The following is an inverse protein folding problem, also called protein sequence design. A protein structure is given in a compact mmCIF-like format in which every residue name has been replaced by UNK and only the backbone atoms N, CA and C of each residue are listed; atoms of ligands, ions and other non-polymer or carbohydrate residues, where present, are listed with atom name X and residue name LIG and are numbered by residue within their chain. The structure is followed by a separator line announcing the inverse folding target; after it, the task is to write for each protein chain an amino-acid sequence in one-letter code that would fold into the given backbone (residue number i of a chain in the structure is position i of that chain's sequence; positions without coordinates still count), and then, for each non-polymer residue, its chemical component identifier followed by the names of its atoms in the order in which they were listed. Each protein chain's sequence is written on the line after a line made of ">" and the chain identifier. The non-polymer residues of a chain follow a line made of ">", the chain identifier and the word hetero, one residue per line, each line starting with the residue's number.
data_IF_148846349574
#
_entry.id   IF_148846349574
#
_cell.length_a   1.000
_cell.length_b   1.000
_cell.length_c   1.000
_cell.angle_alpha   90.00
_cell.angle_beta   90.00
_cell.angle_gamma   90.00
#
_symmetry.space_group_name_H-M   'P 1'
#
loop_
_entity.id
_entity.type
_entity.pdbx_description
1 polymer ?
#
# COMPACT_ATOMS: atom_id res chain seq x y z
N UNK A 1 39.67 -43.08 16.32
CA UNK A 1 39.26 -41.77 15.34
C UNK A 1 40.34 -40.86 15.98
N UNK A 2 41.20 -40.07 15.13
CA UNK A 2 41.80 -39.18 15.86
C UNK A 2 41.55 -37.79 15.98
N UNK A 3 42.26 -36.89 16.46
CA UNK A 3 41.89 -35.59 16.43
C UNK A 3 41.11 -34.78 15.24
N UNK A 4 42.09 -35.06 14.54
CA UNK A 4 41.25 -34.24 13.04
C UNK A 4 40.24 -34.72 12.41
N UNK A 5 39.59 -36.16 12.69
CA UNK A 5 38.53 -36.78 12.63
C UNK A 5 37.26 -36.31 13.67
N UNK A 6 37.95 -36.60 14.63
CA UNK A 6 36.78 -35.55 15.72
C UNK A 6 36.36 -33.97 15.76
N UNK A 7 37.26 -33.52 15.44
CA UNK A 7 37.22 -31.96 14.78
C UNK A 7 36.46 -31.72 13.29
N UNK A 8 36.69 -32.05 12.63
CA UNK A 8 35.73 -31.92 11.33
C UNK A 8 34.51 -32.54 11.80
N UNK A 9 33.96 -33.54 12.88
CA UNK A 9 32.80 -34.05 12.97
C UNK A 9 31.82 -32.94 13.69
N UNK A 10 32.80 -31.96 14.38
CA UNK A 10 32.23 -31.05 15.34
C UNK A 10 32.21 -29.94 14.44
N UNK A 11 32.68 -29.88 13.53
CA UNK A 11 32.60 -28.82 12.57
C UNK A 11 31.67 -29.00 11.59
N UNK A 12 31.24 -30.07 11.41
CA UNK A 12 30.05 -30.51 10.17
C UNK A 12 28.43 -30.54 11.06
N UNK A 13 29.10 -30.88 12.61
CA UNK A 13 27.50 -30.68 13.21
C UNK A 13 27.04 -29.44 13.75
N UNK A 14 28.01 -28.39 13.48
CA UNK A 14 27.69 -26.97 13.82
C UNK A 14 27.15 -26.38 12.35
N UNK A 15 27.84 -26.77 11.40
CA UNK A 15 27.08 -26.26 10.31
C UNK A 15 25.88 -26.50 10.23
N UNK A 16 25.30 -27.95 10.13
CA UNK A 16 24.39 -28.46 10.33
C UNK A 16 23.35 -27.33 11.37
N UNK A 17 23.58 -27.41 12.38
CA UNK A 17 22.78 -26.69 13.21
C UNK A 17 22.22 -24.92 13.16
N UNK A 18 23.22 -24.39 11.85
CA UNK A 18 23.04 -23.40 11.78
C UNK A 18 21.88 -22.86 10.29
N UNK A 19 21.48 -24.01 10.35
CA UNK A 19 20.61 -24.11 8.95
C UNK A 19 19.29 -24.64 9.03
N UNK A 20 18.20 -23.95 10.65
CA UNK A 20 17.64 -24.10 11.01
C UNK A 20 16.71 -22.35 11.11
N UNK A 21 16.55 -21.66 10.31
CA UNK A 21 16.38 -20.18 10.26
C UNK A 21 14.77 -21.12 10.20
N UNK A 22 14.25 -21.34 11.14
CA UNK A 22 12.75 -21.31 11.19
C UNK A 22 11.82 -20.12 10.88
N UNK A 23 11.80 -19.86 9.54
CA UNK A 23 10.75 -18.65 9.14
C UNK A 23 9.62 -18.96 9.92
N UNK A 24 9.24 -17.54 10.65
CA UNK A 24 8.43 -17.44 11.78
C UNK A 24 7.40 -16.69 10.61
N UNK A 25 6.35 -16.75 10.75
CA UNK A 25 5.29 -15.71 9.65
C UNK A 25 5.44 -14.33 10.58
N UNK A 26 5.93 -13.26 10.04
CA UNK A 26 5.40 -11.65 10.73
C UNK A 26 4.56 -11.54 10.00
N UNK A 27 4.23 -10.45 11.31
CA UNK A 27 3.03 -10.00 11.14
C UNK A 27 3.41 -8.20 10.64
N UNK A 28 2.61 -6.86 10.40
CA UNK A 28 3.15 -5.88 10.21
C UNK A 28 1.84 -5.11 9.91
N UNK A 29 1.28 -4.33 10.85
CA UNK A 29 0.41 -3.34 10.71
C UNK A 29 0.30 -1.72 10.07
N UNK A 30 0.36 -2.01 8.26
CA UNK A 30 0.92 -1.26 7.62
C UNK A 30 -0.18 0.07 7.84
N UNK A 31 -1.35 -0.38 7.98
CA UNK A 31 -2.38 0.84 8.18
C UNK A 31 -3.46 0.61 9.70
N UNK A 32 -3.90 1.44 10.13
CA UNK A 32 -5.06 1.03 10.99
C UNK A 32 -5.92 2.23 11.41
N UNK A 33 -7.23 3.03 10.67
CA UNK A 33 -7.41 3.92 10.57
C UNK A 33 -9.13 3.93 10.44
N UNK A 34 -9.61 4.93 11.01
CA UNK A 34 -11.09 5.46 10.86
C UNK A 34 -11.58 6.51 10.21
N UNK A 35 -10.67 7.10 9.49
CA UNK A 35 -10.46 8.24 8.66
C UNK A 35 -9.26 8.35 7.99
N UNK A 36 -9.86 9.43 6.90
CA UNK A 36 -8.70 9.58 5.48
C UNK A 36 -7.97 10.28 6.34
N UNK A 37 -6.63 11.02 5.30
CA UNK A 37 -5.16 11.52 5.36
C UNK A 37 -5.26 13.21 6.10
N UNK A 38 -6.62 13.64 5.58
CA UNK A 38 -6.78 14.67 5.79
C UNK A 38 -8.21 14.56 7.22
N UNK A 39 -8.40 13.97 7.87
CA UNK A 39 -9.00 13.89 9.05
C UNK A 39 -10.71 13.93 8.61
N UNK A 40 -11.10 13.16 7.57
CA UNK A 40 -12.63 13.00 7.35
C UNK A 40 -12.52 11.85 7.38
N UNK A 41 -13.90 11.50 8.72
CA UNK A 41 -14.14 9.78 9.25
C UNK A 41 -15.33 9.15 8.47
N UNK A 42 -14.92 7.81 8.22
CA UNK A 42 -15.56 6.92 7.41
C UNK A 42 -17.03 6.57 8.16
N UNK A 43 -17.15 7.29 9.66
CA UNK A 43 -18.28 6.56 10.05
C UNK A 43 -19.01 7.67 9.11
N UNK A 44 -19.62 8.51 8.51
CA UNK A 44 -20.08 9.54 7.56
C UNK A 44 -20.41 8.69 6.20
N UNK A 45 -20.01 7.48 6.01
CA UNK A 45 -20.58 6.39 4.74
C UNK A 45 -21.16 5.68 5.16
N UNK A 46 -22.17 5.61 4.63
CA UNK A 46 -23.56 4.66 4.80
C UNK A 46 -23.61 3.61 3.71
N UNK A 47 -23.33 2.24 4.53
CA UNK A 47 -22.70 1.00 3.33
C UNK A 47 -23.47 0.47 3.81
N UNK A 48 -24.88 -0.44 3.22
CA UNK A 48 -25.70 -1.22 3.27
C UNK A 48 -25.46 -2.84 2.97
N UNK A 49 -24.90 -2.47 1.37
CA UNK A 49 -24.68 -3.69 0.62
C UNK A 49 -23.20 -3.50 0.33
N UNK A 50 -22.24 -3.68 0.85
CA UNK A 50 -20.46 -3.28 0.82
C UNK A 50 -20.34 -4.17 -1.05
N UNK A 51 -19.74 -2.97 -1.68
CA UNK A 51 -18.73 -3.89 -2.58
C UNK A 51 -17.55 -3.81 -2.43
N UNK A 52 -16.63 -4.79 -2.58
CA UNK A 52 -15.06 -4.87 -2.72
C UNK A 52 -14.62 -4.55 -3.69
N UNK A 53 -13.98 -3.41 -4.56
CA UNK A 53 -12.84 -4.00 -5.51
C UNK A 53 -11.57 -3.44 -5.33
N UNK A 54 -10.59 -4.44 -5.97
CA UNK A 54 -9.30 -3.86 -5.66
C UNK A 54 -8.85 -3.77 -7.37
N UNK A 55 -8.15 -2.29 -7.44
CA UNK A 55 -7.17 -2.49 -8.74
C UNK A 55 -6.05 -2.38 -8.57
N UNK A 56 -4.84 -3.01 -9.89
CA UNK A 56 -3.81 -2.62 -9.98
C UNK A 56 -3.58 -1.25 -10.63
N UNK A 57 -3.00 -0.09 -10.65
CA UNK A 57 -2.72 1.01 -11.55
C UNK A 57 -1.36 1.02 -11.42
N UNK A 58 -0.66 1.47 -12.90
CA UNK A 58 0.45 1.85 -12.68
C UNK A 58 0.48 3.53 -13.81
N UNK A 59 1.12 4.04 -13.43
CA UNK A 59 1.39 5.57 -13.54
C UNK A 59 2.95 5.69 -14.13
N UNK A 60 3.05 5.84 -15.14
CA UNK A 60 4.58 6.22 -15.94
C UNK A 60 5.29 7.63 -15.23
N UNK A 61 6.88 7.23 -15.16
CA UNK A 61 7.33 8.80 -15.60
C UNK A 61 6.76 10.15 -15.82
N UNK A 62 6.46 10.81 -14.78
CA UNK A 62 6.03 12.25 -15.33
C UNK A 62 4.76 12.46 -15.74
N UNK A 63 3.89 10.76 -15.75
CA UNK A 63 2.25 10.95 -16.19
C UNK A 63 1.50 11.34 -14.52
N UNK A 64 -0.02 11.54 -14.77
CA UNK A 64 -0.60 11.74 -13.59
C UNK A 64 -1.98 11.10 -14.11
N UNK A 65 -2.93 10.92 -12.97
CA UNK A 65 -4.33 10.25 -13.06
C UNK A 65 -5.15 11.77 -13.23
N UNK A 66 -6.26 11.73 -13.99
CA UNK A 66 -7.29 12.99 -14.22
C UNK A 66 -7.32 13.24 -12.54
N UNK A 67 -7.91 14.94 -12.53
CA UNK A 67 -8.47 15.44 -11.32
C UNK A 67 -9.64 14.62 -11.01
N UNK A 68 -10.08 13.96 -9.88
CA UNK A 68 -11.42 13.03 -9.90
C UNK A 68 -11.98 13.37 -7.69
N UNK A 69 -12.61 12.84 -7.21
CA UNK A 69 -12.97 12.23 -6.11
C UNK A 69 -13.60 10.77 -5.95
N UNK A 70 -13.32 10.42 -4.42
CA UNK A 70 -13.95 9.20 -4.26
C UNK A 70 -15.41 9.34 -3.27
N UNK A 71 -16.37 8.67 -3.49
CA UNK A 71 -17.34 8.72 -2.54
C UNK A 71 -17.50 7.45 -1.73
N UNK A 72 -16.87 6.79 -1.79
CA UNK A 72 -16.06 5.34 -1.09
C UNK A 72 -14.91 5.17 -0.67
N UNK A 73 -14.84 4.42 0.36
CA UNK A 73 -13.40 4.27 0.91
C UNK A 73 -12.55 4.01 0.15
N UNK A 74 -11.20 4.33 0.43
CA UNK A 74 -10.26 4.20 -0.83
C UNK A 74 -8.99 3.83 0.20
N UNK A 75 -8.53 3.33 -0.25
CA UNK A 75 -6.94 2.97 0.53
C UNK A 75 -5.93 2.14 -0.84
N UNK A 76 -4.97 3.74 -0.66
CA UNK A 76 -3.72 2.88 -1.78
C UNK A 76 -2.54 2.64 -1.32
N UNK A 77 -1.81 1.42 -1.53
CA UNK A 77 -0.31 0.84 -1.45
C UNK A 77 0.56 1.32 -2.80
N UNK A 78 1.43 1.35 -1.82
CA UNK A 78 2.34 1.80 -3.22
C UNK A 78 3.11 0.82 -3.33
N UNK A 79 2.97 0.11 -3.96
CA UNK A 79 4.03 -1.50 -4.35
C UNK A 79 5.12 -1.11 -4.81
N UNK A 80 5.66 0.09 -5.74
CA UNK A 80 6.70 0.24 -6.14
C UNK A 80 6.54 1.90 -6.69
N UNK A 81 7.49 2.44 -6.16
CA UNK A 81 8.09 3.71 -7.02
C UNK A 81 7.53 4.84 -5.81
N UNK A 82 7.48 6.21 -6.62
CA UNK A 82 6.93 7.36 -5.45
C UNK A 82 5.99 8.25 -6.19
N UNK A 83 4.88 7.86 -5.38
CA UNK A 83 3.62 9.04 -5.50
C UNK A 83 3.40 9.90 -4.88
N UNK A 84 3.16 11.11 -5.22
CA UNK A 84 2.51 11.94 -5.18
C UNK A 84 0.90 12.65 -5.12
N UNK A 85 0.14 12.43 -4.16
CA UNK A 85 -1.46 13.12 -4.01
C UNK A 85 -1.00 14.39 -3.49
N UNK A 86 -1.93 15.04 -4.63
CA UNK A 86 -2.46 16.62 -5.11
C UNK A 86 -3.66 17.27 -4.72
N UNK A 87 -4.16 17.74 -3.70
CA UNK A 87 -5.81 18.09 -3.66
C UNK A 87 -5.93 19.50 -4.71
N UNK A 88 -6.95 19.43 -4.94
CA UNK A 88 -6.97 21.08 -5.54
C UNK A 88 -7.17 22.39 -4.96
N UNK A 89 -7.07 21.76 -3.54
CA UNK A 89 -6.55 23.41 -2.52
C UNK A 89 -5.09 22.86 -2.26
N UNK A 90 -4.16 22.40 -3.56
CA UNK A 90 -2.94 22.63 -3.51
C UNK A 90 -1.96 21.69 -2.03
N UNK A 91 -2.98 21.13 -1.33
CA UNK A 91 -2.11 20.31 -0.09
C UNK A 91 -1.83 19.10 -1.18
N UNK A 92 -0.35 18.22 -0.45
CA UNK A 92 0.09 17.42 -1.26
C UNK A 92 0.57 16.51 0.20
N UNK A 93 0.55 15.31 -0.79
CA UNK A 93 1.50 13.85 0.46
C UNK A 93 1.88 13.24 -0.63
N UNK A 94 3.46 12.72 -0.30
CA UNK A 94 4.45 12.47 -0.94
C UNK A 94 4.27 10.87 -0.03
N UNK A 95 4.22 9.74 -0.95
CA UNK A 95 4.65 8.13 -0.64
C UNK A 95 5.40 7.53 -1.01
N UNK A 96 6.09 6.91 -0.62
CA UNK A 96 7.33 5.22 -1.55
C UNK A 96 7.00 4.10 -1.18
N UNK A 97 7.65 3.54 -1.80
CA UNK A 97 7.19 1.95 -1.89
C UNK A 97 7.26 1.23 -0.36
N UNK A 98 6.25 0.57 -0.31
CA UNK A 98 5.78 -0.11 0.79
C UNK A 98 4.82 1.02 2.03
N UNK A 99 4.54 2.21 1.38
CA UNK A 99 3.54 2.77 2.19
C UNK A 99 2.40 2.70 1.77
N UNK A 100 0.73 3.67 3.02
CA UNK A 100 -0.22 3.00 2.41
C UNK A 100 -0.60 4.46 2.94
N UNK A 101 -2.23 4.55 1.86
CA UNK A 101 -2.69 5.99 1.97
C UNK A 101 -3.91 5.61 2.24
N UNK A 102 -4.79 6.34 3.02
CA UNK A 102 -5.89 5.89 3.20
C UNK A 102 -6.83 7.42 2.23
N UNK A 103 -7.33 7.37 1.81
CA UNK A 103 -7.09 8.26 0.73
C UNK A 103 -8.60 9.32 0.72
N UNK A 104 -8.63 10.41 0.33
CA UNK A 104 -9.71 11.40 0.40
C UNK A 104 -11.03 11.10 0.01
N UNK A 105 -12.26 11.37 0.50
CA UNK A 105 -13.79 11.56 0.77
C UNK A 105 -13.82 12.49 -0.11
N UNK A 106 -15.10 12.55 -0.78
CA UNK A 106 -15.89 13.61 -1.52
C UNK A 106 -14.82 14.94 -2.11
N UNK A 107 -13.48 14.95 -1.95
CA UNK A 107 -12.80 15.77 -2.05
C UNK A 107 -11.46 15.74 -3.86
N UNK A 108 -11.67 16.82 -4.23
CA UNK A 108 -10.65 16.55 -5.47
C UNK A 108 -9.35 16.42 -5.40
N UNK A 109 -8.86 15.54 -5.90
CA UNK A 109 -7.23 15.14 -6.17
C UNK A 109 -6.86 14.68 -7.18
N UNK A 110 -5.77 14.13 -7.27
CA UNK A 110 -5.13 13.72 -8.25
C UNK A 110 -3.87 12.70 -8.08
N UNK A 111 -3.34 11.63 -8.95
CA UNK A 111 -1.83 11.61 -8.29
C UNK A 111 -0.82 11.60 -9.35
N UNK A 112 0.25 11.43 -8.79
CA UNK A 112 1.47 11.66 -10.02
C UNK A 112 2.73 11.65 -9.69
N UNK A 113 3.28 10.60 -10.61
CA UNK A 113 4.30 10.15 -10.51
C UNK A 113 5.70 11.06 -10.70
N UNK A 114 5.96 12.10 -9.16
CA UNK A 114 6.88 12.80 -9.10
C UNK A 114 8.63 11.29 -9.12
N UNK A 115 8.33 10.43 -9.17
CA UNK A 115 9.51 9.52 -9.40
C UNK A 115 10.48 9.51 -10.15
N UNK A 116 11.45 8.76 -10.37
CA UNK A 116 12.36 8.04 -12.03
C UNK A 116 11.94 6.84 -12.48
N UNK A 117 10.85 6.31 -11.91
CA UNK A 117 10.59 4.73 -12.25
C UNK A 117 9.15 4.79 -12.20
N UNK A 118 8.03 4.38 -13.26
CA UNK A 118 6.63 3.64 -12.87
C UNK A 118 6.35 3.38 -11.38
N UNK A 119 5.23 3.86 -11.37
CA UNK A 119 4.45 3.75 -9.92
C UNK A 119 3.55 2.03 -10.15
N UNK A 120 3.63 1.27 -9.11
CA UNK A 120 2.84 -0.12 -9.17
C UNK A 120 1.89 0.73 -7.76
N UNK A 121 0.67 1.12 -7.97
CA UNK A 121 -0.49 0.91 -6.90
C UNK A 121 -1.24 -0.33 -6.66
N UNK A 122 -1.25 -0.82 -5.44
CA UNK A 122 -2.81 -1.72 -5.61
C UNK A 122 -3.45 -0.53 -4.66
N UNK A 123 -4.95 -0.98 -4.83
CA UNK A 123 -5.79 -0.18 -4.54
C UNK A 123 -6.77 -0.66 -4.33
N UNK A 124 -7.49 -0.71 -2.99
CA UNK A 124 -8.71 -0.98 -2.21
C UNK A 124 -9.68 -0.39 -2.16
N UNK A 125 -10.75 -0.36 -2.77
CA UNK A 125 -12.37 0.53 -2.66
C UNK A 125 -12.99 -0.28 -2.16
N UNK A 126 -14.00 0.23 -0.63
CA UNK A 126 -14.84 -0.09 -0.36
C UNK A 126 -16.29 0.51 -0.20
N UNK A 127 -17.31 0.68 -0.88
CA UNK A 127 -18.36 1.43 -0.70
C UNK A 127 -19.82 0.52 -1.14
N UNK A 128 -20.98 1.57 -1.19
CA UNK A 128 -22.37 0.73 -1.61
C UNK A 128 -21.88 0.25 -3.00
N UNK A 129 -22.64 -0.75 -3.22
CA UNK A 129 -22.76 -1.61 -4.67
C UNK A 129 -23.06 -0.96 -5.54
N UNK A 130 -22.23 -0.74 -6.29
CA UNK A 130 -22.85 -0.04 -7.96
C UNK A 130 -22.00 1.67 -7.49
N UNK A 131 -21.44 2.14 -6.46
CA UNK A 131 -21.06 3.33 -6.70
C UNK A 131 -19.89 3.88 -7.20
N UNK A 132 -19.64 4.58 -8.02
CA UNK A 132 -18.73 4.42 -9.12
C UNK A 132 -17.62 4.68 -8.11
N UNK A 133 -15.55 3.76 -8.53
CA UNK A 133 -14.61 3.75 -8.18
C UNK A 133 -14.30 5.52 -7.90
N UNK A 134 -14.70 6.52 -9.08
CA UNK A 134 -14.45 7.89 -9.18
C UNK A 134 -15.11 8.74 -9.87
N UNK A 135 -15.25 10.30 -9.39
CA UNK A 135 -15.76 11.10 -10.49
C UNK A 135 -14.98 12.19 -10.52
N UNK A 136 -14.51 12.03 -12.05
CA UNK A 136 -13.54 13.42 -12.82
C UNK A 136 -14.22 14.59 -12.43
N UNK A 137 -13.40 15.74 -12.34
CA UNK A 137 -13.45 16.96 -12.07
C UNK A 137 -14.35 17.64 -13.81
#
# INVERSE_FOLDING_TARGET
>A
MNKVTKLIIILFVMILCAANSAYSAQKEVLLKTTSTWDNAEYSKLKIKKPEVTVLKIVIGVGEELPMHKHDLVNIAYVKHGTLTVITDDNREITLNEGEVLPELIGKYHYGKNTGKEPIELVVFYVGEKGTPLSVNK
#
